data_IF_912215103624
#
_entry.id   IF_912215103624
#
_cell.length_a   1.000
_cell.length_b   1.000
_cell.length_c   1.000
_cell.angle_alpha   90.00
_cell.angle_beta   90.00
_cell.angle_gamma   90.00
#
_symmetry.space_group_name_H-M   'P 1'
#
loop_
_entity.id
_entity.type
_entity.pdbx_description
1 polymer ?
#
# COMPACT_ATOMS: atom_id res chain seq x y z
N UNK A 1 10.59 4.43 6.19
CA UNK A 1 11.68 5.01 5.54
C UNK A 1 12.33 3.48 4.61
N UNK A 2 11.66 3.22 3.80
CA UNK A 2 12.55 1.84 2.92
C UNK A 2 13.07 2.80 1.95
N UNK A 3 13.90 4.09 1.88
CA UNK A 3 14.61 4.47 0.60
C UNK A 3 15.57 3.26 0.31
N UNK A 4 15.40 3.16 -0.83
CA UNK A 4 16.14 2.06 -2.04
C UNK A 4 16.92 3.80 -2.80
N UNK A 5 18.11 3.55 -2.31
CA UNK A 5 19.41 4.83 -2.75
C UNK A 5 19.61 4.17 -4.14
N UNK A 6 19.50 5.50 -5.26
CA UNK A 6 20.12 5.30 -6.35
C UNK A 6 21.73 5.50 -5.79
N UNK A 7 22.51 4.34 -6.35
CA UNK A 7 24.43 4.79 -5.77
C UNK A 7 25.22 6.16 -6.25
N UNK A 8 24.48 7.17 -6.74
CA UNK A 8 25.77 8.24 -7.08
C UNK A 8 26.91 7.91 -7.02
N UNK A 9 27.60 7.87 -8.11
CA UNK A 9 28.97 8.09 -7.77
C UNK A 9 29.88 9.51 -7.14
N UNK A 10 29.90 9.59 -5.68
CA UNK A 10 30.85 10.34 -5.21
C UNK A 10 32.47 10.30 -6.13
N UNK A 11 32.48 11.56 -7.11
CA UNK A 11 34.14 11.25 -7.45
C UNK A 11 34.96 12.29 -6.35
N UNK A 12 35.94 11.29 -5.61
CA UNK A 12 36.93 11.96 -4.68
C UNK A 12 37.53 12.89 -5.58
N UNK A 13 37.47 14.32 -5.54
CA UNK A 13 38.72 14.84 -6.07
C UNK A 13 40.26 14.47 -5.15
N UNK A 14 41.23 13.47 -5.21
CA UNK A 14 42.42 13.77 -4.61
C UNK A 14 43.58 14.83 -6.09
N UNK A 15 43.95 16.06 -6.01
CA UNK A 15 45.18 16.51 -6.55
C UNK A 15 46.23 15.40 -6.33
N UNK A 16 47.10 14.73 -7.79
CA UNK A 16 48.39 14.31 -7.88
C UNK A 16 48.83 15.52 -7.87
N UNK A 17 50.64 15.26 -7.44
CA UNK A 17 52.16 15.91 -7.32
C UNK A 17 52.30 15.70 -8.90
N UNK A 18 53.19 16.52 -9.68
CA UNK A 18 53.85 15.71 -10.63
C UNK A 18 55.02 15.46 -10.75
N UNK A 19 55.29 14.22 -11.63
CA UNK A 19 56.44 13.55 -12.15
C UNK A 19 55.87 12.61 -12.97
N UNK A 20 57.00 12.96 -14.13
CA UNK A 20 57.35 12.17 -15.64
C UNK A 20 56.36 11.52 -16.78
N UNK A 21 57.25 11.24 -17.90
CA UNK A 21 56.68 10.67 -18.98
C UNK A 21 56.73 9.28 -18.88
N UNK A 22 55.88 8.25 -18.95
CA UNK A 22 56.16 6.57 -19.98
C UNK A 22 55.08 5.93 -20.06
N UNK A 23 54.96 6.19 -21.64
CA UNK A 23 54.44 4.78 -22.63
C UNK A 23 53.10 4.59 -22.17
N UNK A 24 52.01 5.42 -22.94
CA UNK A 24 50.61 4.62 -23.09
C UNK A 24 50.52 3.33 -23.92
N UNK A 25 49.99 2.16 -23.12
CA UNK A 25 49.30 1.20 -23.45
C UNK A 25 48.35 1.34 -24.60
N UNK A 26 48.31 0.54 -25.78
CA UNK A 26 47.43 0.77 -26.46
C UNK A 26 45.87 0.81 -26.11
N UNK A 27 44.94 2.32 -26.58
CA UNK A 27 43.88 2.39 -26.18
C UNK A 27 43.10 1.20 -27.07
N UNK A 28 42.86 0.08 -26.47
CA UNK A 28 41.40 -0.55 -26.64
C UNK A 28 40.43 -0.09 -27.17
N UNK A 29 40.38 0.01 -28.97
CA UNK A 29 38.65 -0.04 -28.99
C UNK A 29 37.96 -0.53 -28.09
N UNK A 30 36.97 -0.38 -27.10
CA UNK A 30 35.57 -0.89 -26.58
C UNK A 30 34.94 -1.21 -28.11
N UNK A 31 34.78 -2.03 -28.80
CA UNK A 31 34.03 -2.61 -29.80
C UNK A 31 32.58 -2.35 -29.17
N UNK A 32 31.66 -1.49 -30.03
CA UNK A 32 30.51 -1.66 -29.59
C UNK A 32 29.60 -2.85 -29.82
N UNK A 33 29.89 -3.86 -29.06
CA UNK A 33 29.28 -4.81 -29.39
C UNK A 33 27.96 -5.03 -27.79
N UNK A 34 26.98 -5.15 -28.53
CA UNK A 34 25.67 -5.43 -27.72
C UNK A 34 24.86 -4.28 -26.97
N UNK A 35 24.14 -3.33 -27.91
CA UNK A 35 23.33 -3.38 -27.77
C UNK A 35 22.23 -4.54 -28.33
N UNK A 36 21.89 -4.98 -27.70
CA UNK A 36 20.70 -5.87 -28.09
C UNK A 36 20.49 -7.14 -27.12
N UNK A 37 20.96 -7.19 -25.59
CA UNK A 37 20.18 -8.14 -24.91
C UNK A 37 19.16 -7.32 -24.61
N UNK A 38 17.79 -7.78 -25.12
CA UNK A 38 16.39 -7.13 -24.73
C UNK A 38 16.47 -7.64 -23.64
N UNK A 39 16.21 -6.36 -22.56
CA UNK A 39 16.18 -6.58 -21.05
C UNK A 39 14.24 -7.40 -20.95
N UNK A 40 14.26 -8.90 -20.92
CA UNK A 40 12.98 -9.92 -20.91
C UNK A 40 13.01 -9.69 -19.09
N UNK A 41 12.08 -9.02 -18.41
CA UNK A 41 11.15 -9.25 -17.42
C UNK A 41 10.74 -10.76 -17.10
N UNK A 42 11.35 -11.31 -15.44
CA UNK A 42 10.99 -12.21 -15.38
C UNK A 42 9.49 -13.14 -15.13
N UNK A 43 9.04 -13.69 -15.90
CA UNK A 43 7.03 -14.08 -15.96
C UNK A 43 6.40 -13.92 -14.52
N UNK A 44 5.15 -13.47 -14.82
CA UNK A 44 4.70 -12.94 -13.57
C UNK A 44 4.19 -14.54 -12.53
N UNK A 45 4.26 -14.48 -11.54
CA UNK A 45 4.36 -15.63 -10.47
C UNK A 45 2.55 -15.67 -10.42
N UNK A 46 1.81 -16.26 -11.37
CA UNK A 46 0.39 -16.34 -11.59
C UNK A 46 -0.21 -17.44 -10.12
N UNK A 47 0.27 -18.77 -10.33
CA UNK A 47 0.20 -19.26 -9.33
C UNK A 47 -0.04 -19.38 -8.30
N UNK A 48 0.74 -18.02 -7.28
CA UNK A 48 0.90 -17.60 -6.02
C UNK A 48 -0.60 -16.77 -6.16
N UNK A 49 -0.41 -15.85 -7.05
CA UNK A 49 -1.71 -14.77 -7.70
C UNK A 49 -3.33 -15.66 -7.67
N UNK A 50 -3.44 -16.75 -7.74
CA UNK A 50 -4.17 -17.54 -7.78
C UNK A 50 -5.15 -18.05 -7.05
N UNK A 51 -3.94 -18.95 -5.74
CA UNK A 51 -3.78 -19.09 -4.82
C UNK A 51 -4.30 -18.29 -3.62
N UNK A 52 -3.76 -17.00 -3.58
CA UNK A 52 -4.45 -15.95 -2.94
C UNK A 52 -5.38 -15.81 -3.47
N UNK A 53 -5.78 -15.15 -4.46
CA UNK A 53 -7.25 -14.46 -4.69
C UNK A 53 -8.44 -15.27 -4.58
N UNK A 54 -8.27 -16.96 -4.51
CA UNK A 54 -9.35 -18.03 -4.09
C UNK A 54 -9.66 -17.57 -2.54
N UNK A 55 -8.15 -17.89 -1.80
CA UNK A 55 -8.28 -17.35 -0.51
C UNK A 55 -9.19 -16.40 -0.13
N UNK A 56 -9.37 -15.28 -0.94
CA UNK A 56 -9.01 -14.16 -0.29
C UNK A 56 -10.64 -13.39 -1.29
N UNK A 57 -11.02 -14.27 -2.16
CA UNK A 57 -12.27 -13.58 -2.92
C UNK A 57 -13.63 -14.52 -2.93
N UNK A 58 -13.20 -15.86 -2.20
CA UNK A 58 -14.12 -16.85 -2.53
C UNK A 58 -15.20 -16.78 -1.33
N UNK A 59 -14.76 -15.88 0.12
CA UNK A 59 -15.20 -15.63 1.06
C UNK A 59 -16.13 -14.31 0.93
N UNK A 60 -15.67 -13.54 -0.09
CA UNK A 60 -16.29 -12.08 -0.24
C UNK A 60 -17.20 -12.30 -1.02
N UNK A 61 -17.11 -13.21 -1.97
CA UNK A 61 -18.09 -13.54 -3.31
C UNK A 61 -19.05 -14.46 -3.00
N UNK A 62 -19.09 -15.51 -1.83
CA UNK A 62 -19.68 -16.32 -1.42
C UNK A 62 -20.79 -15.22 0.22
N UNK A 63 -20.63 -14.14 0.25
CA UNK A 63 -21.04 -13.18 1.00
C UNK A 63 -21.81 -12.52 0.32
N UNK A 64 -21.46 -11.96 -0.68
CA UNK A 64 -22.22 -11.00 -1.60
C UNK A 64 -23.23 -11.68 -2.46
N UNK A 65 -23.27 -12.96 -2.80
CA UNK A 65 -24.12 -13.37 -3.91
C UNK A 65 -25.09 -14.76 -2.66
N UNK A 66 -24.22 -14.79 -1.67
CA UNK A 66 -25.60 -16.63 -1.40
C UNK A 66 -25.30 -16.15 0.33
N UNK A 67 -24.86 -15.29 0.68
CA UNK A 67 -25.30 -15.59 2.28
C UNK A 67 -26.01 -13.54 2.97
N UNK A 68 -26.07 -12.95 2.25
CA UNK A 68 -26.42 -11.37 2.46
C UNK A 68 -27.64 -10.96 1.32
N UNK A 69 -28.79 -10.75 1.60
CA UNK A 69 -29.74 -10.15 0.54
C UNK A 69 -29.29 -8.90 0.60
N UNK A 70 -28.85 -8.75 -0.76
CA UNK A 70 -28.17 -7.61 -0.83
C UNK A 70 -29.08 -7.15 -2.14
N UNK A 71 -29.86 -5.89 -2.19
CA UNK A 71 -30.32 -5.30 -3.01
C UNK A 71 -29.90 -5.75 -4.28
N UNK A 72 -30.87 -5.73 -5.43
CA UNK A 72 -30.34 -6.37 -6.70
C UNK A 72 -29.86 -5.31 -7.54
N UNK A 73 -29.73 -4.05 -7.56
CA UNK A 73 -29.33 -2.57 -8.32
C UNK A 73 -28.23 -2.83 -7.88
N UNK A 74 -27.86 -2.32 -6.21
CA UNK A 74 -26.69 -2.53 -5.46
C UNK A 74 -26.10 -3.82 -5.93
N UNK A 75 -26.16 -4.79 -5.58
CA UNK A 75 -25.50 -5.91 -6.24
C UNK A 75 -24.68 -5.99 -7.52
N UNK A 76 -26.04 -5.66 -8.75
CA UNK A 76 -25.03 -5.36 -10.13
C UNK A 76 -24.13 -4.40 -10.31
N UNK A 77 -24.23 -3.48 -9.70
CA UNK A 77 -23.49 -2.33 -9.75
C UNK A 77 -21.63 -2.66 -8.85
N UNK A 78 -22.22 -3.47 -8.00
CA UNK A 78 -21.06 -4.01 -7.44
C UNK A 78 -19.95 -5.23 -8.38
N UNK A 79 -20.76 -5.94 -8.97
CA UNK A 79 -20.96 -7.24 -9.92
C UNK A 79 -19.88 -6.31 -11.20
N UNK A 80 -20.72 -5.00 -11.67
CA UNK A 80 -20.19 -4.64 -12.76
C UNK A 80 -18.44 -4.02 -12.40
N UNK A 81 -18.44 -3.11 -11.37
CA UNK A 81 -17.30 -2.66 -10.62
C UNK A 81 -16.17 -3.47 -10.60
N UNK A 82 -16.55 -5.11 -10.24
CA UNK A 82 -15.35 -6.63 -9.77
C UNK A 82 -15.38 -6.62 -11.51
N UNK A 83 -16.23 -6.89 -12.44
CA UNK A 83 -15.87 -6.95 -13.47
C UNK A 83 -14.75 -5.86 -14.51
N UNK A 84 -15.41 -4.86 -14.61
CA UNK A 84 -14.29 -3.87 -14.73
C UNK A 84 -12.73 -4.10 -13.62
N UNK A 85 -12.62 -4.47 -12.64
CA UNK A 85 -11.86 -4.08 -12.09
C UNK A 85 -10.81 -5.67 -12.11
N UNK A 86 -11.78 -6.53 -12.66
CA UNK A 86 -10.94 -7.83 -13.43
C UNK A 86 -9.99 -7.19 -14.96
N UNK A 87 -11.25 -6.66 -15.63
CA UNK A 87 -9.78 -6.26 -16.44
C UNK A 87 -8.81 -5.59 -16.51
N UNK A 88 -8.62 -4.78 -15.29
CA UNK A 88 -8.00 -4.03 -14.59
C UNK A 88 -7.04 -4.67 -14.25
N UNK A 89 -6.85 -5.71 -13.72
CA UNK A 89 -6.00 -6.61 -13.44
C UNK A 89 -5.08 -7.22 -14.76
N UNK A 90 -5.47 -7.61 -15.55
CA UNK A 90 -5.21 -8.07 -17.06
C UNK A 90 -4.40 -6.77 -17.75
N UNK A 91 -4.99 -5.74 -17.63
CA UNK A 91 -4.24 -4.49 -18.40
C UNK A 91 -2.85 -4.06 -17.19
N UNK A 92 -3.19 -4.04 -15.93
CA UNK A 92 -1.91 -4.05 -15.24
C UNK A 92 -0.98 -4.87 -15.72
N UNK A 93 -1.22 -6.43 -15.48
CA UNK A 93 -0.07 -6.98 -15.76
C UNK A 93 0.86 -7.29 -16.95
N UNK A 94 -0.04 -6.75 -18.11
CA UNK A 94 0.65 -6.69 -19.04
C UNK A 94 1.07 -5.67 -19.68
N UNK A 95 0.93 -4.38 -18.79
CA UNK A 95 1.31 -2.82 -18.81
C UNK A 95 2.60 -2.96 -17.78
N UNK A 96 2.69 -3.69 -16.88
CA UNK A 96 3.87 -3.98 -16.19
C UNK A 96 5.62 -4.04 -16.72
N UNK A 97 5.40 -4.80 -17.72
CA UNK A 97 6.82 -5.42 -18.40
C UNK A 97 6.83 -4.06 -19.70
N UNK A 98 6.22 -3.63 -19.66
CA UNK A 98 6.30 -2.71 -20.92
C UNK A 98 6.97 -1.41 -20.06
N UNK A 99 5.68 -0.35 -19.05
CA UNK A 99 6.61 0.23 -17.96
C UNK A 99 8.34 0.22 -17.49
N UNK A 100 8.42 -1.41 -16.96
CA UNK A 100 9.60 -1.57 -16.57
C UNK A 100 10.77 -1.48 -17.67
N UNK A 101 10.13 -1.90 -18.78
CA UNK A 101 11.17 -1.21 -19.88
C UNK A 101 11.87 0.43 -20.01
N UNK A 102 10.66 1.02 -19.93
CA UNK A 102 10.94 2.32 -19.95
C UNK A 102 11.27 3.18 -18.65
N UNK A 103 11.40 2.44 -17.28
CA UNK A 103 12.02 3.16 -16.13
C UNK A 103 13.71 2.59 -16.02
N UNK A 104 13.74 1.87 -16.72
CA UNK A 104 15.01 1.22 -16.61
C UNK A 104 15.97 2.12 -17.88
N UNK A 105 15.46 2.13 -18.79
CA UNK A 105 16.07 3.32 -19.63
C UNK A 105 16.08 4.71 -19.19
N UNK A 106 15.40 5.26 -18.42
CA UNK A 106 15.43 6.23 -17.10
C UNK A 106 16.55 6.19 -16.63
N UNK A 107 17.13 4.94 -16.18
CA UNK A 107 17.86 4.80 -14.43
C UNK A 107 17.11 4.51 -13.52
N UNK A 108 16.07 4.02 -13.82
CA UNK A 108 14.89 4.09 -12.46
C UNK A 108 14.83 3.15 -11.98
N UNK A 109 15.96 1.97 -11.09
CA UNK A 109 16.31 0.80 -10.70
C UNK A 109 17.18 1.07 -9.39
N UNK A 110 16.50 0.00 -8.73
CA UNK A 110 17.20 -0.44 -7.14
C UNK A 110 18.06 -1.43 -7.20
N UNK A 111 18.65 -2.13 -6.22
CA UNK A 111 19.24 -3.15 -6.00
C UNK A 111 18.44 -3.99 -4.64
N UNK A 112 18.43 -5.46 -4.82
CA UNK A 112 18.24 -6.03 -3.58
C UNK A 112 18.78 -6.43 -2.24
N UNK A 113 18.66 -5.26 -1.65
CA UNK A 113 19.78 -4.94 -0.55
C UNK A 113 19.69 -6.06 0.35
N UNK A 114 18.37 -7.10 0.40
CA UNK A 114 18.04 -8.23 1.18
C UNK A 114 18.90 -9.61 0.70
N UNK A 115 19.41 -9.32 -0.51
CA UNK A 115 20.77 -10.12 -1.49
C UNK A 115 22.36 -9.82 -1.50
N UNK A 116 22.04 -8.55 -0.76
CA UNK A 116 23.52 -7.84 -1.02
C UNK A 116 24.57 -9.31 -0.28
N UNK A 117 26.23 -8.56 -1.21
CA UNK A 117 26.94 -9.84 -1.72
C UNK A 117 26.56 -11.48 -2.22
N UNK A 118 25.30 -11.62 -3.03
CA UNK A 118 25.17 -12.07 -3.59
C UNK A 118 24.83 -11.84 -5.18
N UNK A 119 25.13 -12.89 -6.40
CA UNK A 119 24.73 -12.12 -7.54
C UNK A 119 23.50 -12.25 -7.76
N UNK A 120 22.28 -12.22 -7.15
CA UNK A 120 21.24 -11.44 -7.12
C UNK A 120 20.68 -10.69 -7.06
N UNK A 121 21.79 -10.16 -5.55
CA UNK A 121 21.60 -8.62 -5.50
C UNK A 121 22.31 -7.68 -5.91
N UNK A 122 23.11 -7.59 -6.95
CA UNK A 122 23.15 -7.05 -8.23
C UNK A 122 22.85 -6.62 -8.95
N UNK A 123 21.92 -7.72 -9.71
CA UNK A 123 20.86 -7.53 -10.14
C UNK A 123 19.87 -6.37 -10.37
N UNK A 124 19.99 -5.44 -11.43
CA UNK A 124 19.37 -3.96 -11.66
C UNK A 124 17.55 -4.51 -11.73
N UNK A 125 16.84 -4.24 -10.41
CA UNK A 125 15.73 -4.35 -10.15
C UNK A 125 14.50 -3.03 -11.22
N UNK A 126 14.03 -2.62 -11.68
CA UNK A 126 12.93 -1.79 -12.35
C UNK A 126 12.11 -1.45 -10.92
N UNK A 127 11.96 -0.06 -10.87
CA UNK A 127 11.56 0.49 -9.79
C UNK A 127 10.35 1.58 -10.31
N UNK A 128 9.63 1.99 -9.12
CA UNK A 128 8.47 3.00 -9.27
C UNK A 128 7.30 2.38 -10.07
N UNK A 129 7.32 1.32 -10.15
CA UNK A 129 5.94 0.34 -11.16
C UNK A 129 4.67 0.61 -10.13
N UNK A 130 4.98 1.43 -8.80
CA UNK A 130 3.37 1.65 -8.42
C UNK A 130 2.57 3.03 -9.25
N UNK A 131 3.29 3.29 -10.41
CA UNK A 131 2.73 4.32 -11.17
C UNK A 131 2.02 3.56 -12.37
N UNK A 132 1.69 2.74 -12.51
CA UNK A 132 1.34 1.62 -13.46
C UNK A 132 -0.21 1.39 -12.55
N UNK A 133 0.26 0.73 -11.44
CA UNK A 133 -1.32 0.25 -10.74
C UNK A 133 -2.00 1.81 -10.14
N UNK A 134 -1.37 2.44 -9.89
CA UNK A 134 -2.49 4.06 -9.85
C UNK A 134 -3.51 4.64 -10.75
N UNK A 135 -2.41 4.60 -12.29
CA UNK A 135 -2.91 4.96 -13.30
C UNK A 135 -4.24 3.98 -13.52
N UNK A 136 -4.07 3.02 -13.94
CA UNK A 136 -4.76 1.31 -14.09
C UNK A 136 -5.95 1.74 -13.44
N UNK A 137 -5.88 1.62 -11.91
CA UNK A 137 -6.87 1.90 -10.93
C UNK A 137 -8.25 3.22 -11.11
N UNK A 138 -7.10 4.59 -11.36
CA UNK A 138 -8.10 5.49 -11.66
C UNK A 138 -9.00 5.64 -13.34
N UNK A 139 -8.00 5.03 -13.95
CA UNK A 139 -9.29 4.39 -15.12
C UNK A 139 -10.47 3.77 -14.61
N UNK A 140 -10.26 2.92 -14.02
CA UNK A 140 -11.43 1.88 -13.77
C UNK A 140 -12.41 2.87 -13.20
N UNK A 141 -12.09 3.46 -12.35
CA UNK A 141 -12.90 4.27 -11.45
C UNK A 141 -13.28 5.09 -11.96
N UNK A 142 -12.77 5.83 -13.08
CA UNK A 142 -13.22 6.78 -13.77
C UNK A 142 -14.57 6.24 -14.53
N UNK A 143 -13.64 5.21 -14.89
CA UNK A 143 -14.95 4.57 -16.57
C UNK A 143 -16.01 3.72 -15.55
N UNK A 144 -15.74 3.18 -13.81
CA UNK A 144 -17.31 3.00 -13.49
C UNK A 144 -17.97 3.96 -13.02
N UNK A 145 -17.17 5.06 -12.74
CA UNK A 145 -18.20 6.43 -12.53
C UNK A 145 -19.12 6.87 -13.65
N UNK A 146 -18.50 6.68 -14.54
CA UNK A 146 -19.19 7.62 -15.84
C UNK A 146 -20.18 6.84 -16.35
N UNK A 147 -20.47 5.93 -16.01
CA UNK A 147 -21.53 4.55 -16.78
C UNK A 147 -22.64 4.48 -15.37
N UNK A 148 -21.99 4.66 -14.35
CA UNK A 148 -22.87 4.06 -13.01
C UNK A 148 -23.42 5.27 -12.33
N UNK A 149 -23.01 6.52 -12.25
CA UNK A 149 -23.42 7.47 -11.42
C UNK A 149 -24.11 8.30 -12.71
N UNK A 150 -25.24 9.44 -12.10
CA UNK A 150 -25.85 10.36 -12.59
C UNK A 150 -25.77 11.41 -12.07
N UNK A 151 -25.72 12.63 -13.12
CA UNK A 151 -25.62 13.96 -12.91
C UNK A 151 -26.01 14.18 -11.24
N UNK A 152 -27.15 14.14 -10.77
CA UNK A 152 -28.13 14.36 -10.09
C UNK A 152 -27.48 13.73 -8.89
N UNK A 153 -26.84 13.16 -8.55
CA UNK A 153 -25.87 12.00 -7.19
C UNK A 153 -24.85 12.48 -6.51
N UNK A 154 -25.80 12.95 -5.45
CA UNK A 154 -24.98 13.70 -4.34
C UNK A 154 -23.63 12.59 -4.12
N UNK A 155 -23.02 11.40 -3.99
CA UNK A 155 -22.21 10.92 -4.07
C UNK A 155 -21.00 11.42 -5.30
N UNK A 156 -21.32 12.16 -6.52
CA UNK A 156 -20.25 12.54 -7.66
C UNK A 156 -19.66 13.06 -6.91
N UNK A 157 -19.69 14.44 -6.20
CA UNK A 157 -18.72 14.81 -5.26
C UNK A 157 -18.31 14.66 -4.26
N UNK A 158 -18.31 13.31 -3.49
CA UNK A 158 -17.40 12.98 -2.83
C UNK A 158 -16.99 11.85 -3.44
N UNK A 159 -17.15 11.40 -4.34
CA UNK A 159 -16.55 10.02 -5.71
C UNK A 159 -15.23 11.11 -5.76
N UNK A 160 -15.82 12.52 -6.64
CA UNK A 160 -14.49 13.18 -7.22
C UNK A 160 -13.67 13.48 -6.29
N UNK A 161 -13.75 14.27 -5.25
CA UNK A 161 -13.18 14.68 -3.95
C UNK A 161 -12.11 13.03 -4.01
N UNK A 162 -12.41 12.13 -3.66
CA UNK A 162 -11.63 10.68 -3.69
C UNK A 162 -10.79 10.57 -4.51
N UNK A 163 -11.18 10.70 -5.88
CA UNK A 163 -10.08 10.40 -7.04
C UNK A 163 -9.41 11.50 -6.72
N UNK A 164 -10.02 12.72 -6.72
CA UNK A 164 -8.79 14.00 -6.44
C UNK A 164 -7.93 13.39 -5.68
N UNK A 165 -8.12 13.79 -4.40
CA UNK A 165 -6.98 12.85 -3.39
C UNK A 165 -5.88 11.76 -3.92
N UNK A 166 -6.68 10.72 -4.46
CA UNK A 166 -6.08 9.53 -4.42
C UNK A 166 -4.65 9.89 -5.54
N UNK A 167 -5.33 10.70 -6.60
CA UNK A 167 -4.93 11.06 -7.94
C UNK A 167 -3.09 12.34 -7.57
N UNK A 168 -3.67 13.09 -6.42
CA UNK A 168 -2.76 14.34 -5.48
C UNK A 168 -1.72 12.81 -5.32
N UNK A 169 -1.73 11.70 -4.63
CA UNK A 169 -1.20 10.89 -3.75
C UNK A 169 -0.02 10.17 -5.18
N UNK A 170 -0.78 9.32 -6.00
CA UNK A 170 0.07 9.30 -7.25
C UNK A 170 1.27 9.73 -7.90
N UNK A 171 0.86 11.25 -8.45
CA UNK A 171 1.74 12.43 -8.29
C UNK A 171 2.57 12.79 -7.41
N UNK A 172 2.59 12.79 -5.96
CA UNK A 172 3.52 12.97 -5.29
C UNK A 172 4.47 12.04 -4.37
N UNK A 173 3.62 10.19 -4.97
CA UNK A 173 4.68 8.86 -4.77
C UNK A 173 5.80 8.84 -5.78
N UNK A 174 5.07 9.53 -7.24
CA UNK A 174 5.86 9.90 -8.40
C UNK A 174 7.06 10.47 -8.60
N UNK A 175 6.39 11.73 -7.89
CA UNK A 175 7.63 13.21 -7.35
C UNK A 175 8.76 12.80 -6.63
N UNK A 176 8.08 11.92 -5.51
CA UNK A 176 8.95 11.11 -4.54
C UNK A 176 9.79 10.50 -4.84
N UNK A 177 9.62 9.61 -5.39
CA UNK A 177 10.35 7.76 -6.42
C UNK A 177 11.48 8.78 -7.25
N UNK A 178 10.61 9.91 -8.49
CA UNK A 178 11.75 10.25 -9.13
C UNK A 178 13.12 11.70 -8.45
N UNK A 179 12.76 12.55 -7.29
CA UNK A 179 13.00 13.50 -6.61
C UNK A 179 13.90 13.22 -5.33
N UNK A 180 13.68 12.03 -4.65
CA UNK A 180 13.89 11.61 -3.57
C UNK A 180 13.60 12.94 -2.46
N UNK A 181 12.18 13.26 -2.26
CA UNK A 181 12.18 14.24 -1.87
C UNK A 181 12.00 14.23 -0.08
N UNK A 182 12.68 15.11 0.68
CA UNK A 182 13.03 15.18 2.63
C UNK A 182 11.64 14.81 3.17
N UNK A 183 11.92 13.74 4.24
CA UNK A 183 11.09 13.11 5.09
C UNK A 183 9.80 13.96 5.45
N UNK A 184 10.56 15.64 5.33
CA UNK A 184 9.37 16.30 6.27
C UNK A 184 8.20 17.01 5.45
N UNK A 185 8.53 17.04 4.09
CA UNK A 185 7.60 17.58 3.03
C UNK A 185 6.86 16.25 2.82
N UNK A 186 6.81 14.96 2.87
CA UNK A 186 6.93 13.30 2.89
C UNK A 186 5.30 13.52 4.29
N UNK A 187 5.39 14.04 5.15
CA UNK A 187 4.86 13.57 6.31
C UNK A 187 3.68 15.09 5.56
N UNK A 188 4.21 16.34 5.70
CA UNK A 188 3.04 17.48 5.39
C UNK A 188 2.13 17.47 3.47
N UNK A 189 2.75 17.20 2.74
CA UNK A 189 2.46 17.08 1.42
C UNK A 189 0.77 16.30 1.58
N UNK A 190 0.97 15.07 2.37
CA UNK A 190 -0.29 14.26 2.16
C UNK A 190 -1.95 14.60 3.12
N UNK A 191 -1.33 15.56 4.14
CA UNK A 191 -2.47 16.77 4.46
C UNK A 191 -2.94 17.50 3.55
N UNK A 192 -2.39 18.11 2.28
CA UNK A 192 -3.01 19.09 1.53
C UNK A 192 -3.51 18.21 0.55
N UNK A 193 -2.77 16.95 0.35
CA UNK A 193 -4.14 15.61 -0.57
C UNK A 193 -5.35 15.59 0.32
N UNK A 194 -4.93 15.42 1.53
CA UNK A 194 -6.60 15.14 1.85
C UNK A 194 -7.67 16.32 1.90
N UNK A 195 -7.09 17.41 1.79
CA UNK A 195 -8.53 18.68 2.06
C UNK A 195 -9.31 18.36 0.78
N UNK A 196 -9.50 18.07 -0.28
CA UNK A 196 -10.49 18.04 -1.18
C UNK A 196 -11.48 16.98 -0.06
N UNK A 197 -10.74 15.66 0.18
CA UNK A 197 -11.80 14.91 0.43
C UNK A 197 -12.76 15.07 1.96
N UNK A 198 -11.83 16.18 2.73
CA UNK A 198 -12.33 16.57 3.95
C UNK A 198 -13.22 17.70 3.56
N UNK A 199 -13.17 18.57 2.82
CA UNK A 199 -13.58 19.51 2.27
C UNK A 199 -15.32 18.70 1.93
N UNK A 200 -15.19 17.42 1.10
CA UNK A 200 -16.53 17.31 0.02
C UNK A 200 -17.36 16.03 1.47
N UNK A 201 -16.40 15.95 2.59
CA UNK A 201 -17.04 14.59 3.53
C UNK A 201 -18.36 15.45 4.41
N UNK A 202 -19.69 15.12 3.81
CA UNK A 202 -21.05 15.33 4.06
C UNK A 202 -21.39 14.28 5.65
N UNK A 203 -20.22 13.51 5.91
CA UNK A 203 -21.11 12.38 6.87
C UNK A 203 -21.32 13.12 8.75
N UNK A 204 -21.61 12.15 9.64
CA UNK A 204 -21.56 12.81 10.78
C UNK A 204 -20.17 13.08 10.94
N UNK A 205 -19.91 14.19 12.00
CA UNK A 205 -18.95 14.40 12.84
C UNK A 205 -18.81 13.81 14.76
N UNK A 206 -19.95 12.69 14.64
CA UNK A 206 -20.39 12.27 16.28
C UNK A 206 -20.06 11.01 15.77
N UNK A 207 -19.11 10.90 17.74
CA UNK A 207 -19.03 9.14 17.91
C UNK A 207 -19.50 8.47 19.17
N UNK A 208 -20.45 7.46 18.32
CA UNK A 208 -21.49 6.56 19.03
C UNK A 208 -20.43 5.98 20.84
N UNK A 209 -20.97 6.73 22.18
CA UNK A 209 -19.85 6.22 23.13
C UNK A 209 -20.52 4.61 23.40
N UNK A 210 -19.53 4.11 23.99
CA UNK A 210 -19.82 2.70 24.57
C UNK A 210 -20.62 2.67 25.98
N UNK A 211 -21.42 1.85 25.84
CA UNK A 211 -22.33 1.63 27.33
C UNK A 211 -21.33 1.47 28.49
N UNK A 212 -20.90 0.79 28.84
CA UNK A 212 -20.18 1.12 29.67
C UNK A 212 -19.18 2.50 30.10
N UNK A 213 -19.43 3.39 29.50
CA UNK A 213 -18.45 4.49 29.02
C UNK A 213 -19.46 5.93 29.41
N UNK A 214 -20.99 5.55 28.81
CA UNK A 214 -21.96 6.54 28.82
C UNK A 214 -22.05 6.92 30.45
N UNK A 215 -21.94 6.01 31.07
CA UNK A 215 -21.89 6.72 32.82
C UNK A 215 -21.04 7.76 32.88
N UNK A 216 -19.78 7.63 32.95
CA UNK A 216 -18.88 8.57 32.89
C UNK A 216 -18.51 9.70 32.22
N UNK A 217 -19.36 9.63 30.82
CA UNK A 217 -19.48 10.92 30.02
C UNK A 217 -20.66 11.92 29.93
N UNK A 218 -21.30 11.02 30.41
CA UNK A 218 -22.90 12.04 30.62
C UNK A 218 -23.65 11.33 29.19
N UNK A 219 -23.49 11.25 27.92
CA UNK A 219 -24.14 11.05 26.97
C UNK A 219 -23.95 9.54 26.22
N UNK A 220 -24.49 9.63 25.27
CA UNK A 220 -24.15 8.27 23.96
C UNK A 220 -23.82 8.53 23.01
N UNK A 221 -24.11 10.04 22.73
CA UNK A 221 -23.54 10.41 21.40
C UNK A 221 -22.63 11.58 21.36
N UNK A 222 -21.17 11.68 21.18
CA UNK A 222 -20.61 13.12 20.94
C UNK A 222 -20.15 13.55 19.97
N UNK A 223 -20.30 15.12 19.66
CA UNK A 223 -20.08 15.69 18.33
C UNK A 223 -18.77 16.20 18.55
N UNK A 224 -17.78 15.73 17.95
CA UNK A 224 -16.09 15.98 17.64
C UNK A 224 -16.13 17.27 16.80
N UNK A 225 -17.04 17.72 16.03
CA UNK A 225 -17.36 18.68 15.11
C UNK A 225 -15.65 18.66 14.53
N UNK A 226 -15.12 19.78 14.41
CA UNK A 226 -13.55 20.06 13.83
C UNK A 226 -12.48 19.01 14.28
N UNK A 227 -12.93 18.42 15.33
CA UNK A 227 -11.77 17.83 15.78
C UNK A 227 -11.81 16.35 15.61
N UNK A 228 -12.80 15.80 14.33
CA UNK A 228 -12.77 14.88 14.21
C UNK A 228 -12.82 14.90 12.97
N UNK A 229 -12.45 16.36 12.07
CA UNK A 229 -11.97 16.08 10.71
C UNK A 229 -10.50 16.46 10.34
N UNK A 230 -10.13 16.84 11.99
CA UNK A 230 -8.68 16.80 12.33
C UNK A 230 -7.93 15.25 12.28
N UNK A 231 -9.06 14.21 12.96
CA UNK A 231 -8.39 12.76 13.11
C UNK A 231 -8.67 12.38 11.97
N UNK A 232 -9.40 12.31 10.82
CA UNK A 232 -9.93 11.84 9.34
C UNK A 232 -8.43 12.52 8.67
N UNK A 233 -8.17 13.61 9.03
CA UNK A 233 -6.74 14.18 8.50
C UNK A 233 -5.18 13.40 8.58
N UNK A 234 -5.06 13.20 10.21
CA UNK A 234 -4.10 12.52 10.77
C UNK A 234 -4.36 11.31 10.14
N UNK A 235 -5.93 10.07 10.16
CA UNK A 235 -5.89 8.97 9.93
C UNK A 235 -5.46 8.95 8.10
N UNK A 236 -5.18 9.61 6.81
CA UNK A 236 -5.18 9.40 6.27
C UNK A 236 -3.49 9.94 5.78
N UNK A 237 -2.79 10.55 6.52
CA UNK A 237 -1.50 10.87 6.43
C UNK A 237 -0.74 9.92 7.29
N UNK A 238 -1.37 9.18 8.48
CA UNK A 238 -0.93 7.53 9.12
C UNK A 238 -0.69 6.45 7.77
N UNK A 239 -2.06 6.21 7.28
CA UNK A 239 -2.40 5.26 5.88
C UNK A 239 -1.07 5.44 5.09
N UNK A 240 -1.15 6.73 4.48
CA UNK A 240 -0.20 6.95 3.20
C UNK A 240 1.32 6.96 3.62
N UNK A 241 1.58 6.97 5.09
CA UNK A 241 2.95 6.37 5.18
C UNK A 241 3.12 5.34 5.84
N UNK A 242 1.73 4.49 6.34
CA UNK A 242 2.27 3.25 7.43
C UNK A 242 2.73 1.94 6.44
N UNK A 243 1.93 1.90 5.13
CA UNK A 243 2.46 1.12 4.36
C UNK A 243 4.04 1.29 3.74
N UNK A 244 4.58 2.69 3.76
CA UNK A 244 5.76 2.53 3.36
C UNK A 244 6.80 2.62 4.81
N UNK A 245 6.80 2.76 5.57
CA UNK A 245 7.37 2.69 6.97
C UNK A 245 7.16 0.84 7.10
N UNK A 246 6.57 -0.28 6.85
CA UNK A 246 6.62 -1.62 7.11
C UNK A 246 6.49 -1.50 5.98
N UNK A 247 7.61 -1.94 5.37
CA UNK A 247 8.44 -2.28 3.90
C UNK A 247 9.40 -2.95 3.85
N UNK A 248 10.13 -3.11 3.06
CA UNK A 248 11.35 -3.82 2.83
C UNK A 248 11.76 -5.08 2.65
N UNK A 249 10.87 -5.99 2.67
CA UNK A 249 10.70 -7.46 2.01
C UNK A 249 10.05 -7.71 0.94
N UNK A 250 10.35 -8.30 0.05
CA UNK A 250 9.67 -8.23 -1.33
C UNK A 250 8.59 -9.31 -1.36
N UNK A 251 7.30 -8.37 -1.85
CA UNK A 251 6.19 -9.02 -1.77
C UNK A 251 5.19 -8.30 -0.58
N UNK A 252 6.09 -7.47 0.65
CA UNK A 252 5.29 -7.02 1.96
C UNK A 252 4.60 -5.98 1.96
N UNK A 253 4.60 -4.88 1.13
CA UNK A 253 4.36 -3.52 1.09
C UNK A 253 2.72 -3.96 0.01
N UNK A 254 2.49 -4.76 -1.43
CA UNK A 254 1.73 -4.99 -1.51
C UNK A 254 0.66 -6.21 -1.06
N UNK A 255 1.52 -7.24 -0.26
CA UNK A 255 0.76 -8.35 0.19
C UNK A 255 0.11 -7.36 1.68
N UNK A 256 0.51 -6.85 2.18
CA UNK A 256 -0.12 -6.36 3.55
C UNK A 256 -1.51 -5.56 2.69
N UNK A 257 -1.50 -4.53 1.55
CA UNK A 257 -2.22 -3.97 0.90
C UNK A 257 -3.85 -5.09 0.53
N UNK A 258 -2.96 -6.08 0.02
CA UNK A 258 -4.18 -7.08 -0.29
C UNK A 258 -4.75 -7.60 0.72
N UNK A 259 -4.48 -8.19 1.79
CA UNK A 259 -4.84 -8.36 2.87
C UNK A 259 -5.66 -7.58 3.11
N UNK A 260 -5.54 -6.49 3.59
CA UNK A 260 -6.70 -5.21 4.02
C UNK A 260 -7.45 -5.01 3.75
N UNK A 261 -7.14 -4.96 1.95
CA UNK A 261 -8.67 -4.46 0.96
C UNK A 261 -9.51 -5.82 1.08
N UNK A 262 -8.76 -7.05 0.94
CA UNK A 262 -9.99 -8.31 0.92
C UNK A 262 -10.66 -7.92 2.80
N UNK A 263 -9.87 -7.63 4.04
CA UNK A 263 -10.87 -7.25 4.87
C UNK A 263 -12.03 -6.70 5.18
N UNK A 264 -11.69 -5.18 4.14
CA UNK A 264 -12.31 -4.66 3.89
C UNK A 264 -13.63 -4.64 2.61
N UNK A 265 -13.49 -5.35 1.84
CA UNK A 265 -14.37 -5.78 1.03
C UNK A 265 -15.61 -6.97 2.10
N UNK A 266 -15.01 -7.75 2.42
CA UNK A 266 -15.65 -8.58 3.50
C UNK A 266 -16.47 -7.86 4.41
N UNK A 267 -15.59 -6.76 5.35
CA UNK A 267 -16.22 -5.66 6.29
C UNK A 267 -17.39 -5.10 5.74
N UNK A 268 -17.18 -4.36 4.48
CA UNK A 268 -18.42 -3.53 3.52
C UNK A 268 -19.62 -4.73 3.39
N UNK A 269 -19.21 -5.55 2.84
CA UNK A 269 -20.48 -6.81 2.98
C UNK A 269 -21.41 -7.23 3.72
N UNK A 270 -20.89 -7.93 4.42
CA UNK A 270 -21.01 -7.87 5.95
C UNK A 270 -22.29 -6.65 6.42
N UNK A 271 -21.77 -5.64 6.09
CA UNK A 271 -22.61 -4.26 7.08
C UNK A 271 -23.57 -3.98 6.42
N UNK A 272 -23.08 -4.04 4.93
CA UNK A 272 -24.40 -3.63 3.66
C UNK A 272 -25.72 -5.16 3.98
N UNK A 273 -25.26 -6.23 4.32
CA UNK A 273 -26.28 -7.45 4.76
C UNK A 273 -26.86 -7.05 6.43
N UNK A 274 -26.57 -6.07 7.27
CA UNK A 274 -26.92 -6.24 8.51
C UNK A 274 -27.51 -5.27 8.87
N UNK A 275 -27.40 -4.09 7.97
CA UNK A 275 -28.10 -2.90 7.90
C UNK A 275 -29.50 -2.70 7.44
N UNK A 276 -30.95 -1.67 7.65
CA UNK A 276 -31.66 -1.39 7.00
C UNK A 276 -31.67 0.14 6.29
N UNK A 277 -30.30 0.66 6.83
CA UNK A 277 -30.63 2.07 6.72
C UNK A 277 -29.52 2.29 5.33
N UNK A 278 -30.40 2.73 4.35
CA UNK A 278 -30.21 3.21 2.83
C UNK A 278 -28.56 3.82 3.19
N UNK A 279 -28.93 5.01 3.52
CA UNK A 279 -27.27 5.65 3.72
C UNK A 279 -25.91 5.39 4.23
N UNK A 280 -26.55 4.21 4.62
CA UNK A 280 -25.04 3.19 5.45
C UNK A 280 -24.59 2.40 4.05
N UNK A 281 -26.02 1.99 3.71
CA UNK A 281 -25.98 0.95 2.16
C UNK A 281 -24.99 1.55 1.51
N UNK A 282 -25.11 3.22 1.10
CA UNK A 282 -24.87 3.35 0.40
C UNK A 282 -22.86 4.15 0.48
N UNK A 283 -22.93 4.72 2.08
CA UNK A 283 -21.11 4.51 2.23
C UNK A 283 -20.20 3.14 2.22
N UNK A 284 -21.10 2.03 2.44
CA UNK A 284 -20.24 0.93 2.39
C UNK A 284 -19.83 0.68 0.57
N UNK A 285 -20.72 0.32 -0.08
CA UNK A 285 -20.70 0.24 -1.36
C UNK A 285 -19.71 1.27 -1.77
N UNK A 286 -20.23 2.53 -1.24
CA UNK A 286 -18.98 3.40 -2.14
C UNK A 286 -17.28 3.11 -2.11
N UNK A 287 -17.15 2.50 -0.48
CA UNK A 287 -15.98 1.84 -0.22
C UNK A 287 -15.71 0.72 -1.39
N UNK A 288 -16.76 -0.59 -1.59
CA UNK A 288 -16.64 -1.48 -2.11
C UNK A 288 -15.98 -0.53 -3.48
N UNK A 289 -16.14 0.09 -4.39
CA UNK A 289 -16.10 0.31 -5.68
C UNK A 289 -14.44 1.08 -5.86
N UNK A 290 -14.41 1.49 -4.48
CA UNK A 290 -12.94 1.87 -4.92
C UNK A 290 -11.71 0.73 -4.46
N UNK A 291 -11.93 0.06 -3.52
CA UNK A 291 -11.30 -1.01 -2.83
C UNK A 291 -11.12 -2.42 -4.04
N UNK A 292 -12.13 -2.52 -4.71
CA UNK A 292 -12.15 -4.08 -5.95
C UNK A 292 -11.14 -3.68 -6.72
N UNK A 293 -11.25 -2.07 -7.56
CA UNK A 293 -9.84 -1.94 -8.05
C UNK A 293 -8.69 -1.88 -7.65
N UNK A 294 -8.40 -1.52 -6.30
CA UNK A 294 -7.30 -1.34 -6.08
C UNK A 294 -6.65 -2.91 -5.74
N UNK A 295 -7.89 -3.36 -4.82
CA UNK A 295 -7.59 -4.76 -4.74
C UNK A 295 -6.66 -5.38 -6.50
N UNK A 296 -7.03 -5.50 -7.08
CA UNK A 296 -7.18 -5.94 -8.64
C UNK A 296 -6.00 -5.90 -9.24
N UNK A 297 -5.79 -4.55 -9.10
CA UNK A 297 -4.67 -3.95 -9.86
C UNK A 297 -3.01 -4.19 -8.96
N UNK A 298 -3.29 -3.76 -7.43
CA UNK A 298 -2.35 -4.63 -6.37
C UNK A 298 -1.77 -6.17 -6.74
N UNK A 299 -2.99 -6.75 -7.26
CA UNK A 299 -2.74 -8.72 -7.02
C UNK A 299 -2.01 -8.94 -8.64
N UNK A 300 -2.19 -8.10 -9.03
CA UNK A 300 -1.31 -8.50 -10.84
C UNK A 300 0.29 -7.43 -10.82
N UNK A 301 0.30 -6.53 -9.69
CA UNK A 301 1.68 -6.05 -9.15
C UNK A 301 2.65 -6.87 -8.58
N UNK A 302 1.76 -7.62 -7.29
CA UNK A 302 2.17 -8.54 -6.69
C UNK A 302 2.82 -9.75 -7.42
N UNK A 303 2.22 -10.20 -8.74
CA UNK A 303 2.50 -11.11 -9.64
C UNK A 303 3.94 -10.86 -10.06
N UNK A 304 4.28 -9.82 -9.80
CA UNK A 304 5.95 -9.46 -10.45
C UNK A 304 6.80 -9.34 -9.28
N UNK A 305 6.13 -8.91 -7.94
CA UNK A 305 6.91 -8.36 -6.59
C UNK A 305 7.13 -9.36 -5.73
N UNK A 306 6.38 -10.48 -6.00
CA UNK A 306 6.53 -11.87 -5.07
C UNK A 306 7.86 -12.32 -5.11
N UNK A 307 8.25 -13.08 -4.24
CA UNK A 307 10.05 -13.52 -3.93
C UNK A 307 10.00 -14.18 -4.71
N UNK A 308 11.42 -13.97 -5.60
CA UNK A 308 12.11 -12.75 -5.99
C UNK A 308 11.47 -11.99 -6.67
N UNK A 309 11.65 -11.31 -5.75
CA UNK A 309 10.89 -9.65 -6.49
C UNK A 309 11.80 -9.29 -8.05
N UNK A 310 11.15 -9.24 -9.02
CA UNK A 310 11.52 -8.57 -10.86
C UNK A 310 11.01 -7.35 -10.72
N UNK A 311 10.06 -6.69 -10.05
CA UNK A 311 9.95 -4.89 -9.96
C UNK A 311 9.74 -4.55 -8.37
N UNK A 312 10.30 -3.50 -8.60
CA UNK A 312 9.95 -2.40 -7.20
C UNK A 312 8.85 -1.29 -7.20
N UNK A 313 7.76 -1.85 -6.57
CA UNK A 313 6.88 -0.46 -6.41
C UNK A 313 7.10 0.74 -6.41
N UNK A 314 8.28 1.03 -5.49
CA UNK A 314 8.24 2.74 -5.19
C UNK A 314 7.46 3.41 -4.16
N UNK A 315 7.78 4.56 -4.15
CA UNK A 315 6.82 5.23 -3.32
C UNK A 315 5.82 5.24 -3.47
N UNK A 316 5.78 5.54 -4.53
CA UNK A 316 4.53 6.06 -5.59
C UNK A 316 3.49 4.94 -5.21
N UNK A 317 3.69 3.44 -5.11
CA UNK A 317 2.83 2.46 -5.26
C UNK A 317 2.07 2.99 -3.24
N UNK A 318 3.04 2.80 -2.21
CA UNK A 318 2.52 2.93 -1.17
C UNK A 318 2.14 3.84 -0.44
N UNK A 319 2.07 5.23 -0.95
CA UNK A 319 1.25 6.26 -0.69
C UNK A 319 -0.05 6.30 -1.35
N UNK A 320 -0.25 5.66 -2.74
CA UNK A 320 -1.49 5.63 -2.90
C UNK A 320 -2.28 5.00 -2.22
N UNK A 321 -1.70 3.57 -2.28
CA UNK A 321 -2.68 2.27 -1.46
C UNK A 321 -3.14 3.00 -0.57
N UNK A 322 -1.84 3.56 0.41
CA UNK A 322 -2.61 3.71 2.09
C UNK A 322 -3.38 5.51 1.74
N UNK A 323 -3.59 6.04 0.62
CA UNK A 323 -4.96 7.45 0.54
C UNK A 323 -5.96 6.67 0.47
N UNK A 324 -5.74 5.59 -0.78
CA UNK A 324 -7.15 5.01 -1.40
C UNK A 324 -7.68 4.26 0.18
N UNK A 325 -6.95 3.18 0.62
CA UNK A 325 -7.30 3.37 1.85
C UNK A 325 -7.92 3.88 2.92
N UNK A 326 -7.15 5.10 3.36
CA UNK A 326 -7.91 5.74 3.99
C UNK A 326 -9.14 6.79 3.77
N UNK A 327 -9.32 7.02 2.58
CA UNK A 327 -10.55 7.44 1.57
C UNK A 327 -11.57 6.49 1.57
N UNK A 328 -11.61 5.20 1.47
CA UNK A 328 -12.19 3.86 1.40
C UNK A 328 -12.92 3.38 3.61
N UNK A 329 -11.93 4.10 4.02
CA UNK A 329 -12.82 3.88 5.83
C UNK A 329 -12.97 5.39 5.98
N UNK A 330 -12.62 6.71 5.66
CA UNK A 330 -13.01 7.87 5.90
C UNK A 330 -14.91 7.91 5.59
N UNK A 331 -15.00 7.40 4.06
CA UNK A 331 -16.32 7.91 3.26
C UNK A 331 -17.00 6.75 3.18
N UNK A 332 -16.62 5.20 3.87
CA UNK A 332 -17.57 4.67 4.35
C UNK A 332 -18.01 4.36 5.42
N UNK A 333 -17.38 5.12 7.02
CA UNK A 333 -17.88 5.57 7.75
C UNK A 333 -17.60 4.53 8.98
N UNK A 334 -16.49 3.87 8.62
CA UNK A 334 -15.39 2.50 9.59
C UNK A 334 -14.09 2.99 9.70
N UNK A 335 -13.82 4.45 9.89
CA UNK A 335 -12.24 4.76 9.84
C UNK A 335 -11.66 4.06 11.03
N UNK A 336 -12.39 3.86 12.08
CA UNK A 336 -12.22 3.18 13.58
C UNK A 336 -11.34 1.71 13.35
N UNK A 337 -12.61 1.24 12.15
CA UNK A 337 -12.01 -0.43 12.04
C UNK A 337 -10.95 -0.55 11.22
N UNK A 338 -10.74 0.23 10.49
CA UNK A 338 -9.51 0.76 9.27
C UNK A 338 -8.51 0.82 10.35
N UNK A 339 -8.12 1.47 11.06
CA UNK A 339 -7.39 1.62 11.81
C UNK A 339 -6.77 0.18 12.80
N UNK A 340 -8.08 -0.81 13.23
CA UNK A 340 -7.42 -2.30 14.00
C UNK A 340 -7.26 -2.64 12.53
N UNK A 341 -7.45 -2.77 11.30
CA UNK A 341 -7.04 -3.65 10.27
C UNK A 341 -5.41 -3.10 10.00
N UNK A 342 -5.02 -1.83 10.31
CA UNK A 342 -4.03 -1.71 9.74
C UNK A 342 -3.20 -1.74 11.80
N UNK A 343 -3.49 -2.74 12.22
CA UNK A 343 -3.04 -2.88 13.66
C UNK A 343 -0.93 -3.24 13.63
N UNK A 344 -1.15 -4.33 12.38
CA UNK A 344 0.47 -4.40 12.52
C UNK A 344 1.46 -2.97 11.78
N UNK A 345 0.50 -2.24 11.08
CA UNK A 345 1.25 -1.08 10.92
C UNK A 345 1.38 -0.02 11.64
N UNK A 346 0.46 0.07 12.93
CA UNK A 346 0.27 0.80 13.48
C UNK A 346 1.34 0.36 14.80
N UNK A 347 1.20 -0.86 15.17
CA UNK A 347 2.71 -1.71 16.44
C UNK A 347 3.84 -1.21 15.56
N UNK A 348 4.15 -1.15 14.10
CA UNK A 348 5.29 -1.24 13.44
C UNK A 348 5.93 0.79 13.48
N UNK A 349 4.77 1.13 13.31
CA UNK A 349 4.70 3.10 13.55
C UNK A 349 5.36 3.01 15.21
N UNK A 350 4.72 2.58 16.15
CA UNK A 350 5.07 2.81 17.40
C UNK A 350 6.67 2.09 18.29
N UNK A 351 7.04 1.32 17.26
CA UNK A 351 8.10 0.55 17.60
C UNK A 351 9.33 1.61 17.12
N UNK A 352 8.72 2.31 15.93
CA UNK A 352 9.62 2.95 14.97
C UNK A 352 9.72 4.62 15.50
N UNK A 353 8.76 4.95 16.47
CA UNK A 353 8.36 6.28 16.96
C UNK A 353 9.65 7.08 17.95
N UNK A 354 10.84 6.40 18.83
CA UNK A 354 11.53 6.56 19.12
C UNK A 354 12.87 7.33 18.23
N UNK A 355 12.84 6.37 16.85
CA UNK A 355 13.81 6.47 16.08
C UNK A 355 13.21 7.70 15.01
N UNK A 356 11.98 7.66 14.84
CA UNK A 356 11.39 8.90 14.33
C UNK A 356 11.59 10.43 14.81
N UNK A 357 11.86 10.47 16.17
CA UNK A 357 11.66 11.63 17.14
C UNK A 357 12.88 11.82 16.76
N UNK A 358 13.89 11.27 16.75
CA UNK A 358 15.15 11.21 16.64
C UNK A 358 15.65 11.42 18.49
N UNK A 359 15.10 10.32 19.30
CA UNK A 359 15.83 10.02 20.50
C UNK A 359 16.66 9.05 20.45
N UNK A 360 16.59 8.10 19.65
CA UNK A 360 17.35 6.75 19.42
C UNK A 360 17.95 7.28 17.95
N UNK A 361 19.51 7.21 17.24
CA UNK A 361 20.01 7.21 16.30
C UNK A 361 19.33 6.67 15.11
N UNK A 362 18.62 6.93 14.46
CA UNK A 362 18.00 5.74 13.23
C UNK A 362 18.91 5.81 11.81
N UNK A 363 19.53 4.72 11.64
CA UNK A 363 19.97 4.88 10.20
C UNK A 363 19.34 4.99 8.82
N UNK A 364 20.11 5.26 7.59
CA UNK A 364 19.10 5.53 6.45
C UNK A 364 18.20 4.21 6.33
N UNK A 365 18.91 3.07 6.60
CA UNK A 365 17.64 1.71 6.04
C UNK A 365 17.45 0.79 7.24
N UNK A 366 16.62 1.17 7.60
CA UNK A 366 15.91 0.49 8.84
C UNK A 366 16.08 -1.62 8.70
N UNK A 367 16.86 -2.20 8.13
CA UNK A 367 16.44 -3.26 7.29
C UNK A 367 17.54 -4.44 8.14
N UNK A 368 16.50 -5.67 7.81
CA UNK A 368 17.49 -7.13 8.93
C UNK A 368 18.76 -7.25 8.36
N UNK A 369 19.53 -7.88 8.43
CA UNK A 369 21.01 -7.81 8.54
C UNK A 369 21.07 -9.48 7.50
N UNK A 370 21.62 -9.58 6.20
CA UNK A 370 20.68 -10.44 5.28
C UNK A 370 22.83 -11.46 5.58
N UNK A 371 22.52 -12.46 5.77
CA UNK A 371 23.78 -13.36 6.09
C UNK A 371 24.01 -14.26 4.68
N UNK A 372 25.15 -13.89 3.61
CA UNK A 372 25.21 -14.53 2.54
C UNK A 372 25.76 -16.27 2.87
N UNK A 373 26.55 -16.18 3.68
CA UNK A 373 26.60 -17.69 4.30
C UNK A 373 25.62 -18.55 4.36
N UNK A 374 24.42 -18.11 5.22
CA UNK A 374 23.08 -19.21 5.38
C UNK A 374 21.69 -18.88 4.38
N UNK A 375 22.09 -17.76 3.84
CA UNK A 375 21.00 -16.92 2.97
C UNK A 375 19.83 -16.65 4.13
N UNK A 376 19.76 -15.86 5.25
CA UNK A 376 18.94 -15.81 6.12
C UNK A 376 19.33 -14.22 6.60
N UNK A 377 18.05 -13.62 6.97
CA UNK A 377 17.80 -12.34 7.84
C UNK A 377 17.84 -12.71 9.25
N UNK A 378 18.80 -11.72 9.41
CA UNK A 378 19.10 -11.60 11.09
C UNK A 378 18.50 -10.01 11.87
N UNK A 379 17.55 -10.09 12.59
CA UNK A 379 17.06 -9.05 13.21
C UNK A 379 18.24 -7.97 13.49
N UNK A 380 18.08 -6.35 13.62
CA UNK A 380 19.00 -5.37 14.06
C UNK A 380 18.31 -5.05 15.02
N UNK A 381 19.17 -3.88 16.28
CA UNK A 381 18.50 -3.30 17.14
C UNK A 381 17.56 -2.22 16.77
N UNK A 382 17.38 -1.87 15.33
CA UNK A 382 16.07 -0.77 14.89
C UNK A 382 14.81 -1.27 15.49
N UNK A 383 13.93 -0.19 15.19
CA UNK A 383 12.58 0.09 15.82
C UNK A 383 11.70 -0.66 14.87
N UNK A 384 11.57 -1.55 14.17
CA UNK A 384 10.73 -2.16 13.25
C UNK A 384 9.91 -3.08 13.40
N UNK A 385 8.81 -3.67 13.31
CA UNK A 385 7.95 -5.06 13.39
C UNK A 385 9.17 -6.28 12.98
N UNK A 386 9.57 -5.89 11.71
CA UNK A 386 10.68 -6.90 10.88
C UNK A 386 11.60 -7.08 11.84
N UNK A 387 12.65 -6.58 12.25
CA UNK A 387 13.39 -6.87 13.20
C UNK A 387 13.10 -6.91 14.46
N UNK A 388 11.71 -6.84 14.92
CA UNK A 388 11.42 -7.47 16.34
C UNK A 388 10.89 -8.73 16.22
N UNK A 389 10.40 -9.28 15.01
CA UNK A 389 10.12 -10.25 14.40
C UNK A 389 11.13 -11.10 14.86
N UNK A 390 12.00 -11.02 13.58
CA UNK A 390 13.61 -11.67 13.63
C UNK A 390 14.16 -11.84 15.12
N UNK A 391 14.22 -11.13 15.91
CA UNK A 391 14.89 -10.88 16.97
C UNK A 391 14.33 -12.18 18.19
N UNK A 392 12.36 -12.11 17.85
CA UNK A 392 11.49 -13.18 19.10
C UNK A 392 11.79 -14.30 18.52
N UNK A 393 11.99 -14.97 17.22
CA UNK A 393 11.66 -15.56 16.45
C UNK A 393 12.53 -16.89 15.40
N UNK A 394 14.03 -15.76 15.57
CA UNK A 394 15.10 -16.29 14.92
C UNK A 394 15.19 -16.22 13.68
N UNK A 395 16.53 -16.07 13.40
CA UNK A 395 16.80 -15.56 11.64
C UNK A 395 15.48 -16.26 10.66
N UNK A 396 15.53 -15.87 9.54
CA UNK A 396 14.41 -16.37 8.57
C UNK A 396 15.16 -16.26 6.96
N UNK A 397 14.24 -17.06 5.99
CA UNK A 397 14.58 -16.46 4.44
C UNK A 397 13.48 -15.44 4.49
N UNK A 398 13.84 -14.88 3.36
CA UNK A 398 12.92 -13.76 3.08
C UNK A 398 11.55 -13.58 2.84
N UNK A 399 11.65 -15.21 1.74
CA UNK A 399 10.30 -15.65 1.66
C UNK A 399 9.26 -15.76 2.75
N UNK A 400 10.14 -16.89 3.98
CA UNK A 400 9.13 -17.24 4.71
C UNK A 400 9.07 -15.88 6.09
N UNK A 401 9.68 -14.90 6.30
CA UNK A 401 9.43 -14.00 7.24
C UNK A 401 8.69 -12.81 6.72
N UNK A 402 8.40 -12.85 5.31
CA UNK A 402 6.99 -12.11 4.32
C UNK A 402 5.45 -12.80 4.76
N UNK A 403 5.62 -14.29 4.15
CA UNK A 403 4.63 -14.96 4.63
C UNK A 403 4.15 -15.00 5.83
N UNK A 404 5.13 -14.94 6.86
CA UNK A 404 5.17 -14.52 8.78
C UNK A 404 3.87 -13.66 8.84
N UNK A 405 4.54 -12.51 8.19
CA UNK A 405 3.98 -11.48 8.60
C UNK A 405 2.74 -10.62 8.31
N UNK A 406 2.55 -11.48 6.62
CA UNK A 406 1.36 -11.95 6.13
C UNK A 406 0.78 -12.15 6.62
N UNK A 407 0.38 -13.37 7.47
CA UNK A 407 -0.17 -14.42 8.44
C UNK A 407 -0.48 -13.16 9.30
N UNK A 408 0.16 -12.74 9.96
CA UNK A 408 0.03 -11.60 11.18
C UNK A 408 -0.90 -10.62 10.82
N UNK A 409 -0.58 -10.10 9.60
CA UNK A 409 -1.54 -8.96 9.19
C UNK A 409 -3.61 -9.77 9.14
N UNK A 410 -3.05 -11.15 8.56
CA UNK A 410 -4.81 -11.74 8.18
C UNK A 410 -5.18 -12.03 9.67
N UNK A 411 -4.39 -12.01 10.81
CA UNK A 411 -4.72 -12.52 12.07
C UNK A 411 -5.43 -11.18 12.74
N UNK A 412 -4.86 -10.10 12.35
CA UNK A 412 -5.15 -8.94 12.96
C UNK A 412 -6.21 -8.57 12.36
N UNK A 413 -6.52 -8.71 11.12
CA UNK A 413 -7.96 -8.49 10.32
C UNK A 413 -8.62 -9.05 10.82
N UNK A 414 -8.67 -10.63 11.20
CA UNK A 414 -9.67 -11.49 11.47
C UNK A 414 -9.62 -11.21 13.06
N UNK A 415 -8.87 -10.82 14.21
CA UNK A 415 -9.11 -10.47 15.41
C UNK A 415 -9.97 -8.98 15.72
N UNK A 416 -9.63 -8.03 14.41
CA UNK A 416 -10.99 -7.32 14.40
C UNK A 416 -12.68 -7.44 14.06
N UNK A 417 -12.44 -8.70 13.14
CA UNK A 417 -14.22 -8.91 13.54
C UNK A 417 -14.18 -9.75 14.65
N UNK A 418 -13.44 -10.66 15.41
CA UNK A 418 -13.78 -10.89 16.37
C UNK A 418 -14.50 -9.82 17.71
N UNK A 419 -13.93 -8.94 17.39
CA UNK A 419 -13.68 -7.65 18.81
C UNK A 419 -15.07 -6.88 18.28
N UNK A 420 -15.07 -6.53 17.04
CA UNK A 420 -16.62 -6.13 16.67
C UNK A 420 -17.85 -7.08 17.04
N UNK A 421 -17.73 -8.64 16.69
CA UNK A 421 -18.42 -8.92 17.25
C UNK A 421 -18.93 -9.21 18.47
N UNK A 422 -18.09 -9.43 19.67
CA UNK A 422 -17.78 -8.79 20.79
C UNK A 422 -18.33 -7.58 21.36
N UNK A 423 -18.06 -6.67 20.82
CA UNK A 423 -18.29 -5.38 21.00
C UNK A 423 -19.65 -5.24 20.43
N UNK A 424 -20.27 -5.88 19.66
CA UNK A 424 -22.00 -5.12 18.94
C UNK A 424 -23.27 -4.76 20.49
N UNK A 425 -22.69 -5.76 20.99
CA UNK A 425 -23.62 -5.82 22.28
C UNK A 425 -23.43 -4.26 22.87
N UNK A 426 -22.54 -3.36 22.61
CA UNK A 426 -21.62 -1.98 24.07
C UNK A 426 -22.41 -0.95 23.21
N UNK A 427 -22.80 -1.18 21.65
CA UNK A 427 -22.83 -0.17 20.50
C UNK A 427 -25.06 -0.19 20.48
N UNK A 428 -25.73 -0.95 21.17
CA UNK A 428 -27.02 -1.61 20.68
C UNK A 428 -28.03 -1.05 21.72
#
# INVERSE_FOLDING_TARGET
>A
MAARKRASSMSISNKPDPAEPNSAPPVQKMTRKTVGEEFRLAPPKLGVIFVISTLLCSLYLYLLCFHYKVDYELKRSILINAGLSFVGFFVTLKMIPVAARYVLRRNMFGFDINKRGTPQGDIKVPESLGIVVGIVFLIVAIIFQYFNFTEDSNWLVEYNAALASICFMILLGFVDDVLDVPWRVKLVLPTFATLPLLMAYAGHTTIVIPKPLVAYIGSEVLDLGRIYKLYMGLLAVFCTNSINIHAGLNGLEIGQTVVIAAAILIHNVMQIGSSTDPEYHQAHTFSIFLTQPLMATSLAMLAYNWYPSSVFVGDTYTVFAGMTMAVVGILGHFSETLLIFFLPQVLNFLLSLPQLAGIVKCPRHRLPRYDSASGLLTGTKDGTLVNVYLRLFGPKSEKSLCIHLLVFQALACTFCFILRHFLAGWYK
#
